data_IF_919716605015
#
_entry.id   IF_919716605015
#
_cell.length_a   1.000
_cell.length_b   1.000
_cell.length_c   1.000
_cell.angle_alpha   90.00
_cell.angle_beta   90.00
_cell.angle_gamma   90.00
#
_symmetry.space_group_name_H-M   'P 1'
#
loop_
_entity.id
_entity.type
_entity.pdbx_description
1 polymer ?
#
# COMPACT_ATOMS: atom_id res chain seq x y z
N UNK A 1 5.06 22.29 2.46
CA UNK A 1 5.64 21.30 1.79
C UNK A 1 5.19 21.89 0.69
N UNK A 2 6.00 21.63 -0.58
CA UNK A 2 4.65 21.51 -1.92
C UNK A 2 3.87 20.82 -2.12
N UNK A 3 3.11 20.70 -3.39
CA UNK A 3 2.10 19.42 -3.55
C UNK A 3 2.60 18.60 -3.71
N UNK A 4 3.84 18.67 -4.37
CA UNK A 4 4.32 17.36 -5.26
C UNK A 4 5.41 16.60 -4.29
N UNK A 5 5.97 17.27 -3.25
CA UNK A 5 6.69 16.72 -1.89
C UNK A 5 5.78 15.65 -1.46
N UNK A 6 4.48 16.43 -1.10
CA UNK A 6 3.65 15.65 -0.12
C UNK A 6 2.96 14.28 -1.39
N UNK A 7 2.43 14.57 -2.34
CA UNK A 7 2.33 13.07 -3.06
C UNK A 7 3.26 12.51 -3.57
N UNK A 8 4.80 12.70 -3.66
CA UNK A 8 5.94 11.96 -3.70
C UNK A 8 5.60 11.02 -2.24
N UNK A 9 5.65 11.81 -1.11
CA UNK A 9 5.87 10.75 0.20
C UNK A 9 4.53 10.32 0.53
N UNK A 10 3.20 10.40 0.30
CA UNK A 10 2.23 9.58 0.15
C UNK A 10 2.42 8.32 -1.27
N UNK A 11 2.85 8.40 -1.79
CA UNK A 11 3.35 7.32 -3.05
C UNK A 11 4.37 6.24 -2.82
N UNK A 12 5.66 7.01 -2.08
CA UNK A 12 6.52 6.25 -1.53
C UNK A 12 6.01 5.43 -0.20
N UNK A 13 5.37 5.99 0.74
CA UNK A 13 4.59 5.58 1.81
C UNK A 13 3.21 4.16 1.46
N UNK A 14 2.55 4.60 0.71
CA UNK A 14 1.67 3.66 0.20
C UNK A 14 2.74 2.34 -0.60
N UNK A 15 3.50 2.66 -1.05
CA UNK A 15 3.87 1.60 -1.79
C UNK A 15 5.23 0.45 -0.44
N UNK A 16 6.18 1.43 0.25
CA UNK A 16 6.62 0.40 1.34
C UNK A 16 5.78 0.02 2.32
N UNK A 17 4.52 0.93 2.56
CA UNK A 17 3.45 0.11 3.28
C UNK A 17 2.84 -1.18 2.77
N UNK A 18 2.45 -1.06 1.31
CA UNK A 18 1.93 -2.30 0.87
C UNK A 18 2.57 -3.55 0.80
N UNK A 19 3.70 -2.90 0.41
CA UNK A 19 5.19 -4.34 0.60
C UNK A 19 4.86 -5.39 1.69
N UNK A 20 4.80 -5.05 2.70
CA UNK A 20 4.89 -6.01 4.07
C UNK A 20 3.31 -6.57 3.82
N UNK A 21 2.08 -5.77 3.58
CA UNK A 21 1.14 -6.40 3.68
C UNK A 21 1.24 -7.54 2.26
N UNK A 22 1.41 -7.04 1.01
CA UNK A 22 1.65 -7.92 -0.05
C UNK A 22 1.92 -9.33 0.94
N UNK A 23 3.13 -9.30 1.45
CA UNK A 23 4.17 -10.21 2.32
C UNK A 23 3.15 -11.40 3.24
N UNK A 24 2.45 -10.15 3.67
CA UNK A 24 1.79 -10.96 5.02
C UNK A 24 0.42 -11.63 4.34
N UNK A 25 0.02 -10.85 3.38
CA UNK A 25 -1.49 -11.71 2.64
C UNK A 25 -0.69 -13.20 2.40
N UNK A 26 0.00 -13.53 1.87
CA UNK A 26 0.34 -14.63 1.64
C UNK A 26 0.46 -15.66 2.58
N UNK A 27 0.87 -14.88 4.06
CA UNK A 27 0.24 -16.30 5.32
C UNK A 27 -1.02 -16.10 5.80
N UNK A 28 -1.77 -15.08 4.94
CA UNK A 28 -3.29 -15.29 5.85
C UNK A 28 -4.08 -16.08 4.74
N UNK A 29 -5.32 -16.62 5.03
CA UNK A 29 -5.72 -17.92 4.34
C UNK A 29 -6.62 -16.31 3.32
N UNK A 30 -7.92 -16.40 2.24
CA UNK A 30 -8.45 -15.67 1.26
C UNK A 30 -9.67 -15.92 2.08
N UNK A 31 -10.37 -14.71 2.19
CA UNK A 31 -11.15 -14.33 3.06
C UNK A 31 -11.32 -14.43 4.56
N UNK A 32 -10.21 -14.33 5.11
CA UNK A 32 -9.94 -14.73 6.71
C UNK A 32 -10.34 -13.04 6.94
N UNK A 33 -10.24 -12.90 8.79
CA UNK A 33 -10.05 -11.71 8.80
C UNK A 33 -8.86 -10.50 8.72
N UNK A 34 -7.60 -11.58 8.49
CA UNK A 34 -6.39 -10.93 8.48
C UNK A 34 -5.92 -10.90 6.73
N UNK A 35 -6.64 -11.58 6.01
CA UNK A 35 -6.61 -10.98 4.48
C UNK A 35 -7.84 -9.49 4.49
N UNK A 36 -8.70 -9.32 4.96
CA UNK A 36 -9.54 -8.45 5.17
C UNK A 36 -8.54 -7.36 5.77
N UNK A 37 -7.88 -7.10 6.91
CA UNK A 37 -7.03 -6.53 7.37
C UNK A 37 -5.69 -5.84 6.71
N UNK A 38 -5.33 -6.74 5.99
CA UNK A 38 -3.69 -7.11 5.04
C UNK A 38 -4.29 -5.67 3.81
N UNK A 39 -5.30 -6.17 3.05
CA UNK A 39 -6.17 -4.88 2.47
C UNK A 39 -6.81 -3.93 2.77
N UNK A 40 -7.03 -3.73 3.80
CA UNK A 40 -8.31 -2.58 4.50
C UNK A 40 -7.63 -1.47 5.80
N UNK A 41 -5.85 -1.90 5.60
CA UNK A 41 -5.14 -1.48 6.86
C UNK A 41 -4.50 0.17 6.17
N UNK A 42 -3.78 -0.29 5.05
CA UNK A 42 -2.97 0.22 3.99
C UNK A 42 -4.21 1.40 3.63
N UNK A 43 -5.59 1.32 3.39
CA UNK A 43 -6.45 2.43 2.74
C UNK A 43 -6.37 3.43 3.48
N UNK A 44 -6.97 3.27 4.92
CA UNK A 44 -7.25 4.41 5.93
C UNK A 44 -5.71 5.24 6.48
N UNK A 45 -4.54 4.21 6.38
CA UNK A 45 -3.40 5.07 6.62
C UNK A 45 -3.20 6.24 5.86
N UNK A 46 -3.44 5.52 4.04
CA UNK A 46 -3.58 6.63 3.24
C UNK A 46 -4.08 7.87 2.98
N UNK A 47 -5.33 7.42 3.26
CA UNK A 47 -6.45 8.15 3.62
C UNK A 47 -6.36 9.86 4.73
N UNK A 48 -5.88 9.02 5.41
CA UNK A 48 -5.47 10.07 6.92
C UNK A 48 -3.99 10.90 6.39
N UNK A 49 -3.15 10.03 6.02
CA UNK A 49 -1.67 11.48 5.37
C UNK A 49 -2.53 11.85 4.17
N UNK A 50 -3.00 11.88 3.29
CA UNK A 50 -3.56 12.34 2.46
C UNK A 50 -4.87 13.56 2.72
N UNK A 51 -5.62 13.29 4.26
CA UNK A 51 -6.63 14.57 4.67
C UNK A 51 -5.32 15.43 5.57
N UNK A 52 -4.07 14.87 6.45
CA UNK A 52 -3.03 15.79 6.89
C UNK A 52 -2.49 16.59 6.39
N UNK A 53 -1.83 16.49 4.09
CA UNK A 53 -1.31 16.99 3.68
C UNK A 53 -2.40 17.85 2.88
N UNK A 54 -3.62 17.67 2.96
CA UNK A 54 -4.30 18.25 2.02
C UNK A 54 -4.30 18.36 0.76
N UNK A 55 -4.32 17.47 -0.13
CA UNK A 55 -3.96 17.29 -0.99
C UNK A 55 -5.08 16.10 -1.90
N UNK A 56 -4.99 17.52 -3.54
CA UNK A 56 -6.64 16.86 -4.08
C UNK A 56 -6.79 15.67 -4.45
N UNK A 57 -8.09 15.10 -4.62
CA UNK A 57 -8.93 14.15 -5.18
C UNK A 57 -8.00 13.77 -6.36
N UNK A 58 -7.18 14.47 -7.20
CA UNK A 58 -7.06 13.90 -8.58
C UNK A 58 -6.09 13.02 -8.40
N UNK A 59 -4.76 12.83 -6.77
CA UNK A 59 -4.19 12.12 -6.98
C UNK A 59 -4.44 10.80 -6.43
N UNK A 60 -5.90 10.45 -6.09
CA UNK A 60 -5.73 9.02 -5.44
C UNK A 60 -5.66 7.80 -6.00
N UNK A 61 -5.84 8.16 -7.75
CA UNK A 61 -5.87 7.25 -8.77
C UNK A 61 -4.05 7.03 -9.04
N UNK A 62 -3.58 7.43 -8.24
CA UNK A 62 -1.94 7.63 -8.49
C UNK A 62 -1.31 6.51 -7.21
N UNK A 63 -1.82 7.26 -6.29
CA UNK A 63 -1.60 6.77 -4.78
C UNK A 63 -2.13 5.03 -4.72
N UNK A 64 -3.59 4.74 -5.28
CA UNK A 64 -3.93 3.78 -5.49
C UNK A 64 -3.25 2.74 -6.28
N UNK A 65 -2.71 3.45 -7.53
CA UNK A 65 -1.49 2.87 -8.81
C UNK A 65 -0.72 1.89 -7.72
N UNK A 66 0.52 2.80 -7.04
CA UNK A 66 1.51 2.77 -6.30
C UNK A 66 1.15 1.75 -5.17
N UNK A 67 -0.52 1.36 -4.60
CA UNK A 67 -0.13 0.71 -3.54
C UNK A 67 -0.36 -0.54 -4.08
N UNK A 68 -1.28 -0.71 -5.26
CA UNK A 68 -1.23 -2.11 -5.86
C UNK A 68 0.26 -2.62 -6.23
N UNK A 69 0.71 -2.13 -6.75
CA UNK A 69 2.55 -2.15 -6.95
C UNK A 69 3.01 -2.62 -5.93
N UNK A 70 3.17 -2.60 -4.64
CA UNK A 70 3.61 -2.56 -3.42
C UNK A 70 3.28 -4.18 -3.07
N UNK A 71 1.83 -4.38 -3.41
CA UNK A 71 1.01 -5.56 -2.96
C UNK A 71 1.49 -6.27 -3.75
N UNK A 72 1.59 -6.24 -5.01
CA UNK A 72 2.29 -6.97 -6.21
C UNK A 72 3.61 -7.87 -5.62
N UNK A 73 4.37 -6.47 -5.42
CA UNK A 73 5.77 -7.11 -5.38
C UNK A 73 5.75 -7.41 -4.28
N UNK A 74 5.41 -7.23 -3.16
CA UNK A 74 5.45 -7.68 -2.18
C UNK A 74 5.10 -9.28 -1.73
N UNK A 75 3.96 -9.66 -2.35
CA UNK A 75 3.81 -11.14 -2.67
C UNK A 75 4.71 -12.16 -3.79
N UNK A 76 5.02 -11.32 -4.51
CA UNK A 76 6.14 -11.82 -5.36
C UNK A 76 7.37 -12.42 -4.64
N UNK A 77 8.03 -10.98 -3.84
CA UNK A 77 9.04 -11.33 -3.24
C UNK A 77 8.83 -12.86 -2.43
N UNK A 78 7.87 -12.83 -1.57
CA UNK A 78 7.71 -14.54 -0.88
C UNK A 78 8.14 -15.51 -1.81
N UNK A 79 7.71 -15.55 -2.98
CA UNK A 79 7.52 -16.70 -4.14
C UNK A 79 9.03 -16.83 -4.39
N UNK A 80 9.81 -15.60 -4.42
CA UNK A 80 11.44 -15.64 -4.48
C UNK A 80 11.97 -15.96 -3.41
N UNK A 81 11.64 -15.54 -1.90
CA UNK A 81 12.27 -16.54 -0.92
C UNK A 81 11.93 -18.12 -0.85
N UNK A 82 10.61 -18.30 -1.21
CA UNK A 82 10.57 -19.88 -0.70
C UNK A 82 11.04 -20.66 -1.87
N UNK A 83 11.42 -20.28 -2.60
CA UNK A 83 12.70 -20.97 -4.32
C UNK A 83 13.75 -21.21 -3.97
N UNK A 84 13.92 -20.68 -2.94
CA UNK A 84 15.93 -20.73 -2.53
C UNK A 84 15.73 -21.76 -0.87
#
# INVERSE_FOLDING_TARGET
>A
MNTLQGVFAICAIAFLLNLPFGWLRTYTRKFSIGWAVCIHAPIPMIAFMRIYTHIDWVYIPLFFLFSIAGQILGGKLKERIRSS
#
